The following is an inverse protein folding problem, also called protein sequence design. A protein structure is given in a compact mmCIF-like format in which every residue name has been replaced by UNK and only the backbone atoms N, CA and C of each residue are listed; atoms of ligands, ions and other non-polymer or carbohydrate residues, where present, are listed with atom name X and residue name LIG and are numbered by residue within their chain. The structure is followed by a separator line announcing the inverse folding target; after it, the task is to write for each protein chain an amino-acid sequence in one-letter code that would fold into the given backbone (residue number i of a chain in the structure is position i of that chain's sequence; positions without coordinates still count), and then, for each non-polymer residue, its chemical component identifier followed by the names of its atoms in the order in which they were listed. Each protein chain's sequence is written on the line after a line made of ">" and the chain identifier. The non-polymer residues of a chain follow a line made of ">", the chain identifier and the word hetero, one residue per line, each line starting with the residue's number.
data_IF_797228355165
#
_entry.id   IF_797228355165
#
_cell.length_a   1.000
_cell.length_b   1.000
_cell.length_c   1.000
_cell.angle_alpha   90.00
_cell.angle_beta   90.00
_cell.angle_gamma   90.00
#
_symmetry.space_group_name_H-M   'P 1'
#
loop_
_entity.id
_entity.type
_entity.pdbx_description
1 polymer ?
#
# COMPACT_ATOMS: atom_id res chain seq x y z
N UNK A 1 6.41 19.87 0.80
CA UNK A 1 7.41 20.46 0.18
C UNK A 1 8.44 19.43 -0.19
N UNK A 2 9.63 19.03 -1.03
CA UNK A 2 10.52 18.39 -0.41
C UNK A 2 12.26 18.92 -1.07
N UNK A 3 13.22 18.17 -0.82
CA UNK A 3 14.62 18.27 -1.40
C UNK A 3 14.88 17.15 -1.67
N UNK A 4 16.48 17.18 -3.02
CA UNK A 4 16.59 15.88 -3.32
C UNK A 4 17.99 16.23 -2.48
N UNK A 5 18.31 14.68 -1.57
CA UNK A 5 19.94 15.22 -1.02
C UNK A 5 20.58 13.72 -1.89
N UNK A 6 21.85 14.30 -2.50
CA UNK A 6 22.92 13.65 -3.32
C UNK A 6 23.40 11.99 -2.44
N UNK A 7 22.80 10.97 -2.73
CA UNK A 7 23.43 9.93 -1.70
C UNK A 7 24.98 9.05 -2.45
N UNK A 8 26.01 8.83 -2.33
CA UNK A 8 27.43 9.06 -1.91
C UNK A 8 27.44 6.96 -2.01
N UNK A 9 28.05 6.11 -2.83
CA UNK A 9 28.43 5.18 -2.56
C UNK A 9 27.13 4.27 -2.24
N UNK A 10 26.04 4.14 -2.73
CA UNK A 10 24.61 3.82 -2.51
C UNK A 10 24.63 2.83 -3.60
N UNK A 11 24.39 1.40 -3.93
CA UNK A 11 23.99 0.44 -5.17
C UNK A 11 22.37 0.46 -5.19
N UNK A 12 21.99 1.17 -4.31
CA UNK A 12 20.26 1.33 -4.52
C UNK A 12 20.02 2.64 -5.34
N UNK A 13 20.59 4.08 -4.63
CA UNK A 13 20.20 4.89 -5.14
C UNK A 13 21.29 6.25 -5.19
N UNK A 14 21.66 7.08 -6.24
CA UNK A 14 22.09 8.08 -6.33
C UNK A 14 21.75 9.55 -5.49
N UNK A 15 20.15 9.79 -5.38
CA UNK A 15 20.14 10.45 -4.26
C UNK A 15 18.44 10.12 -3.74
N UNK A 16 18.41 10.09 -2.73
CA UNK A 16 16.75 10.49 -2.54
C UNK A 16 16.14 11.71 -2.11
N UNK A 17 14.91 11.36 -2.28
CA UNK A 17 13.80 12.98 -2.00
C UNK A 17 13.40 12.85 -0.23
N UNK A 18 13.86 13.52 0.24
CA UNK A 18 13.28 14.30 1.47
C UNK A 18 11.70 14.92 1.44
N UNK A 19 11.05 14.40 2.00
CA UNK A 19 9.70 15.44 2.01
C UNK A 19 9.46 16.01 3.34
N UNK A 20 9.16 17.38 3.53
CA UNK A 20 9.48 18.25 4.42
C UNK A 20 7.85 19.26 4.57
N UNK A 21 7.89 19.59 5.24
CA UNK A 21 6.78 20.88 6.09
C UNK A 21 6.97 21.65 6.39
N UNK A 22 7.25 23.33 5.36
CA UNK A 22 7.71 24.39 5.62
C UNK A 22 6.79 25.69 6.39
N UNK A 23 7.02 25.86 7.53
CA UNK A 23 5.90 26.87 8.59
C UNK A 23 6.59 28.34 8.49
N UNK A 24 5.46 29.22 8.03
CA UNK A 24 5.90 30.26 8.36
C UNK A 24 4.95 30.94 8.90
N UNK A 25 5.81 31.55 10.15
CA UNK A 25 5.23 32.35 11.06
C UNK A 25 4.68 33.70 10.84
N UNK A 26 3.30 34.29 10.52
CA UNK A 26 2.93 35.56 10.03
C UNK A 26 2.95 36.28 11.54
N UNK A 27 3.28 36.19 13.03
CA UNK A 27 3.70 37.09 14.15
C UNK A 27 4.96 37.60 14.02
N UNK A 28 5.89 36.74 13.49
CA UNK A 28 7.06 37.54 12.97
C UNK A 28 8.15 37.16 12.39
N UNK A 29 7.49 36.73 11.31
CA UNK A 29 8.08 36.38 10.08
C UNK A 29 9.09 35.33 9.89
N UNK A 30 8.63 34.34 10.58
CA UNK A 30 10.11 33.27 11.14
C UNK A 30 9.48 31.67 10.10
N UNK A 31 10.45 30.90 10.11
CA UNK A 31 10.48 30.26 9.30
C UNK A 31 10.94 29.06 9.66
N UNK A 32 10.36 28.15 10.01
CA UNK A 32 10.67 26.35 10.39
C UNK A 32 10.46 24.80 9.16
N UNK A 33 11.36 24.28 9.25
CA UNK A 33 11.60 22.96 8.45
C UNK A 33 11.32 22.01 9.13
N UNK A 34 10.24 21.34 9.20
CA UNK A 34 10.35 19.66 9.66
C UNK A 34 10.01 18.59 8.79
N UNK A 35 11.03 17.85 9.25
CA UNK A 35 10.47 16.46 8.65
C UNK A 35 10.01 15.49 9.23
N UNK A 36 8.50 14.80 8.58
CA UNK A 36 7.49 14.07 9.11
C UNK A 36 8.22 12.82 9.55
N UNK A 37 8.26 12.23 10.55
CA UNK A 37 9.01 10.71 10.77
C UNK A 37 8.46 9.83 10.29
N UNK A 38 9.17 9.16 9.48
CA UNK A 38 9.08 7.73 8.48
C UNK A 38 9.63 6.21 9.26
N UNK A 39 8.67 5.53 9.47
CA UNK A 39 8.69 4.41 10.02
C UNK A 39 10.15 3.53 9.31
N UNK A 40 11.15 3.18 9.75
CA UNK A 40 11.99 2.05 8.97
C UNK A 40 12.97 2.93 7.64
N UNK A 41 13.47 4.49 8.26
CA UNK A 41 13.58 5.37 7.51
C UNK A 41 15.23 5.20 7.03
N UNK A 42 15.58 4.88 8.49
CA UNK A 42 17.27 4.95 8.88
C UNK A 42 18.21 6.14 9.16
N UNK A 43 17.18 7.25 9.22
CA UNK A 43 17.49 8.63 8.87
C UNK A 43 17.33 9.28 10.11
N UNK A 44 18.42 10.83 10.80
CA UNK A 44 17.71 11.47 11.83
C UNK A 44 16.66 12.44 11.40
N UNK A 45 15.51 12.19 12.03
CA UNK A 45 14.02 13.17 11.61
C UNK A 45 13.48 14.13 12.45
N UNK A 46 12.83 14.68 11.76
CA UNK A 46 12.37 15.86 12.88
C UNK A 46 12.53 17.11 12.92
N UNK A 47 12.78 17.92 13.91
CA UNK A 47 12.94 19.47 13.43
C UNK A 47 14.30 19.67 12.72
N UNK A 48 14.31 19.84 11.02
CA UNK A 48 15.07 20.26 10.32
C UNK A 48 16.13 21.12 9.92
N UNK A 49 14.86 22.58 10.27
CA UNK A 49 15.43 23.71 10.60
C UNK A 49 15.21 24.37 11.62
N UNK A 50 15.31 24.79 12.28
CA UNK A 50 14.58 25.54 13.94
C UNK A 50 13.90 26.88 13.55
N UNK A 51 13.04 27.44 14.63
CA UNK A 51 11.88 28.40 13.96
C UNK A 51 12.85 29.80 13.97
N UNK A 52 13.14 30.38 13.06
CA UNK A 52 13.74 31.99 13.30
C UNK A 52 13.59 32.73 12.17
N UNK A 53 13.88 34.13 11.44
CA UNK A 53 13.90 34.83 10.76
C UNK A 53 14.89 34.51 9.86
N UNK A 54 14.39 33.64 8.32
CA UNK A 54 15.63 33.39 7.61
C UNK A 54 16.24 34.65 6.67
N UNK A 55 17.63 34.68 6.48
CA UNK A 55 17.89 35.50 5.84
C UNK A 55 17.74 35.31 4.15
N UNK A 56 17.62 36.31 3.27
CA UNK A 56 17.31 36.12 1.75
C UNK A 56 19.08 36.86 1.19
N UNK A 57 19.07 37.94 1.66
CA UNK A 57 20.44 38.42 1.48
C UNK A 57 21.18 39.08 2.75
N UNK A 58 21.89 39.91 2.79
CA UNK A 58 22.50 40.74 4.02
C UNK A 58 21.26 41.55 4.85
N UNK A 59 20.94 42.13 4.17
CA UNK A 59 19.59 43.15 4.47
C UNK A 59 17.97 42.71 5.17
N UNK A 60 17.77 41.60 4.24
CA UNK A 60 16.45 41.16 3.44
C UNK A 60 16.10 39.70 3.69
N UNK A 61 14.95 39.56 4.85
CA UNK A 61 14.39 38.09 5.18
C UNK A 61 13.32 37.91 3.74
N UNK A 62 13.57 36.07 4.12
CA UNK A 62 12.10 35.39 3.22
C UNK A 62 10.93 35.78 4.04
N UNK A 63 9.85 36.07 2.92
CA UNK A 63 8.44 36.95 3.18
C UNK A 63 7.54 35.49 2.58
N UNK A 64 6.19 35.67 2.93
CA UNK A 64 5.34 35.12 2.59
C UNK A 64 5.63 34.77 1.10
N UNK A 65 5.30 36.13 0.04
CA UNK A 65 5.55 36.57 -0.83
C UNK A 65 6.56 35.51 -2.02
N UNK A 66 7.87 34.82 -1.35
CA UNK A 66 8.86 34.11 -1.57
C UNK A 66 8.35 32.11 -1.57
N UNK A 67 7.52 32.32 -0.67
CA UNK A 67 6.82 31.41 -0.70
C UNK A 67 5.33 30.59 -1.34
N UNK A 68 5.93 30.62 -2.77
CA UNK A 68 4.63 30.79 -4.09
C UNK A 68 4.75 29.02 -4.09
N UNK A 69 3.79 28.68 -4.22
CA UNK A 69 3.81 27.02 -4.15
C UNK A 69 4.04 26.76 -5.93
N UNK A 70 4.43 25.29 -6.24
CA UNK A 70 4.93 24.95 -7.58
C UNK A 70 6.54 25.53 -7.61
N UNK A 71 7.01 27.22 -6.90
CA UNK A 71 8.25 27.23 -6.47
C UNK A 71 9.27 26.93 -6.17
N UNK A 72 10.59 27.37 -6.52
CA UNK A 72 11.80 26.67 -5.85
C UNK A 72 12.02 27.66 -4.59
N UNK A 73 12.67 27.45 -3.34
CA UNK A 73 13.02 28.27 -2.53
C UNK A 73 14.48 27.65 -2.32
N UNK A 74 15.48 28.61 -1.99
CA UNK A 74 17.01 27.87 -1.77
C UNK A 74 17.38 28.78 0.08
N UNK A 75 17.20 27.73 0.68
CA UNK A 75 17.97 27.97 1.85
C UNK A 75 18.90 27.32 2.71
N UNK A 76 19.59 28.10 3.29
CA UNK A 76 21.15 27.59 3.71
C UNK A 76 21.84 26.68 2.84
N UNK A 77 22.07 26.83 1.27
CA UNK A 77 22.39 26.30 0.60
C UNK A 77 21.72 24.86 0.18
N UNK A 78 20.44 25.01 0.43
CA UNK A 78 19.39 23.23 -0.03
C UNK A 78 18.33 24.28 -0.76
N UNK A 79 18.13 23.53 -1.85
CA UNK A 79 16.83 24.13 -2.72
C UNK A 79 15.59 22.81 -2.60
N UNK A 80 14.96 23.39 -1.79
CA UNK A 80 13.30 23.16 -1.58
C UNK A 80 12.27 23.58 -2.95
N UNK A 81 11.30 22.44 -3.30
CA UNK A 81 10.44 22.40 -4.29
C UNK A 81 9.30 22.55 -3.24
N UNK A 82 8.56 23.81 -3.36
CA UNK A 82 6.49 24.02 -2.78
C UNK A 82 6.43 23.33 -3.72
N UNK A 83 5.48 22.12 -3.11
CA UNK A 83 4.39 21.04 -4.09
C UNK A 83 3.03 21.43 -3.78
N UNK A 84 2.81 22.39 -2.23
CA UNK A 84 1.52 22.39 -2.25
C UNK A 84 1.50 23.17 -0.53
N UNK A 85 0.41 23.13 -0.21
CA UNK A 85 0.07 23.89 1.22
C UNK A 85 -1.10 23.26 1.71
N UNK A 86 -1.63 22.89 3.05
CA UNK A 86 -2.94 22.55 3.36
C UNK A 86 -3.82 23.40 3.29
N UNK A 87 -5.07 22.82 3.47
CA UNK A 87 -6.45 23.71 2.72
C UNK A 87 -6.66 24.87 3.48
N UNK A 88 -6.26 25.46 4.61
CA UNK A 88 -6.67 26.16 5.68
C UNK A 88 -5.52 26.97 5.20
N UNK A 89 -4.08 27.44 4.60
CA UNK A 89 -3.42 28.02 4.02
C UNK A 89 -3.84 28.40 2.89
N UNK A 90 -4.17 27.51 1.86
CA UNK A 90 -5.00 27.66 0.58
C UNK A 90 -5.95 29.04 1.02
N UNK A 91 -6.67 28.26 1.11
CA UNK A 91 -8.27 29.26 1.88
C UNK A 91 -7.56 30.88 2.26
N UNK A 92 -6.14 30.67 3.24
CA UNK A 92 -5.47 32.03 3.65
C UNK A 92 -4.88 32.66 2.53
N UNK A 93 -4.22 32.18 1.91
CA UNK A 93 -3.61 32.43 0.54
C UNK A 93 -4.67 33.22 -0.75
N UNK A 94 -5.61 32.65 -0.93
CA UNK A 94 -6.84 33.06 -1.53
C UNK A 94 -7.45 34.59 -1.20
N UNK A 95 -7.47 34.63 -0.03
CA UNK A 95 -8.11 35.73 0.75
C UNK A 95 -6.95 36.72 0.89
N UNK A 96 -5.89 36.58 1.24
CA UNK A 96 -4.97 37.63 0.82
C UNK A 96 -4.36 38.12 -0.44
N UNK A 97 -4.87 37.42 -1.26
CA UNK A 97 -4.95 37.69 -3.26
C UNK A 97 -5.61 38.71 -3.29
N UNK A 98 -6.86 38.08 -3.03
CA UNK A 98 -7.94 39.49 -2.98
C UNK A 98 -7.37 40.74 -3.05
N UNK A 99 -6.87 40.58 -1.48
CA UNK A 99 -7.15 41.95 -0.69
C UNK A 99 -5.60 42.81 -1.30
N UNK A 100 -4.37 41.92 -1.53
CA UNK A 100 -3.36 42.46 -1.93
C UNK A 100 -2.84 41.64 -3.04
N UNK A 101 -2.86 42.29 -4.60
CA UNK A 101 -2.49 41.74 -5.68
C UNK A 101 -0.84 41.51 -5.97
N UNK A 102 0.04 42.05 -5.57
CA UNK A 102 0.96 41.60 -4.80
C UNK A 102 1.98 40.39 -4.41
N UNK A 103 0.87 39.80 -3.84
CA UNK A 103 0.89 38.21 -2.73
C UNK A 103 0.51 37.38 -3.73
N UNK A 104 1.03 37.00 -5.00
CA UNK A 104 0.91 35.85 -5.47
C UNK A 104 1.60 34.39 -5.25
N UNK A 105 1.14 33.48 -4.37
CA UNK A 105 1.45 32.58 -3.61
C UNK A 105 0.56 31.18 -4.44
N UNK A 106 -0.15 31.35 -5.05
CA UNK A 106 -1.04 30.35 -5.31
C UNK A 106 -0.30 30.11 -7.24
N UNK A 107 1.05 29.08 -6.79
CA UNK A 107 0.93 28.30 -8.43
C UNK A 107 0.77 27.35 -8.64
N UNK A 108 1.61 25.98 -9.46
CA UNK A 108 0.54 24.88 -10.03
C UNK A 108 1.01 23.74 -8.59
N UNK A 109 0.59 23.19 -8.52
CA UNK A 109 0.30 22.03 -7.57
C UNK A 109 1.10 21.08 -8.15
N UNK A 110 2.00 20.52 -7.80
CA UNK A 110 2.37 19.28 -7.70
C UNK A 110 2.94 18.34 -7.00
N UNK A 111 3.26 16.78 -7.94
CA UNK A 111 3.33 15.71 -7.11
C UNK A 111 4.49 15.75 -6.53
N UNK A 112 4.65 14.84 -5.17
CA UNK A 112 6.16 14.15 -5.27
C UNK A 112 6.39 13.43 -6.28
N UNK A 113 7.99 13.34 -6.75
CA UNK A 113 8.64 12.84 -7.49
C UNK A 113 8.60 11.31 -7.27
N UNK A 114 8.59 10.42 -7.91
CA UNK A 114 8.63 8.81 -7.57
C UNK A 114 9.92 8.80 -6.35
N UNK A 115 10.33 8.25 -5.80
CA UNK A 115 11.28 7.69 -4.92
C UNK A 115 11.60 5.73 -5.55
N UNK A 116 12.55 6.04 -6.40
CA UNK A 116 13.11 4.74 -6.45
C UNK A 116 13.36 3.86 -5.32
N UNK A 117 13.75 4.29 -4.09
CA UNK A 117 14.09 3.59 -3.35
C UNK A 117 12.65 2.78 -2.60
N UNK A 118 11.71 3.68 -2.17
CA UNK A 118 10.29 3.73 -1.74
C UNK A 118 9.43 2.85 -2.70
N UNK A 119 9.58 2.79 -3.87
CA UNK A 119 9.12 1.76 -5.06
C UNK A 119 9.78 0.73 -4.73
N UNK A 120 10.71 0.14 -4.78
CA UNK A 120 11.64 -0.78 -4.54
C UNK A 120 11.91 -2.11 -3.83
N UNK A 121 11.20 -1.13 -1.87
CA UNK A 121 11.12 -1.31 -0.96
C UNK A 121 9.86 -1.89 -1.01
N UNK A 122 8.73 -1.29 -1.11
CA UNK A 122 7.31 -1.60 -1.34
C UNK A 122 7.07 -2.59 -2.21
N UNK A 123 7.28 -3.04 -3.36
CA UNK A 123 7.26 -4.39 -4.30
C UNK A 123 7.92 -5.82 -3.51
N UNK A 124 9.75 -5.34 -2.63
CA UNK A 124 9.61 -5.92 -2.08
C UNK A 124 9.18 -6.47 -1.10
N UNK A 125 9.00 -5.58 -0.08
CA UNK A 125 7.64 -6.32 1.00
C UNK A 125 6.54 -7.00 0.84
N UNK A 126 6.00 -6.45 -0.36
CA UNK A 126 4.78 -6.88 -0.89
C UNK A 126 4.69 -8.69 -1.54
N UNK A 127 6.16 -8.52 -2.08
CA UNK A 127 6.59 -10.51 -2.27
C UNK A 127 6.77 -10.97 -1.26
N UNK A 128 7.73 -10.59 -0.38
CA UNK A 128 8.38 -11.23 1.25
C UNK A 128 7.31 -11.58 2.13
N UNK A 129 5.98 -10.17 2.45
CA UNK A 129 5.12 -10.86 3.30
C UNK A 129 3.45 -11.57 2.48
N UNK A 130 3.95 -11.79 1.57
CA UNK A 130 2.63 -12.89 0.40
C UNK A 130 1.46 -11.65 0.08
N UNK A 131 1.53 -10.67 0.41
CA UNK A 131 0.27 -9.91 -0.08
C UNK A 131 0.27 -9.38 -1.57
N UNK A 132 1.45 -9.65 -2.31
CA UNK A 132 1.30 -9.53 -4.08
C UNK A 132 0.51 -10.84 -4.45
N UNK A 133 -0.82 -10.33 -4.78
CA UNK A 133 -1.37 -11.68 -5.47
C UNK A 133 -0.85 -12.53 -6.72
N UNK A 134 -0.22 -11.69 -7.49
CA UNK A 134 0.74 -12.42 -8.59
C UNK A 134 1.66 -13.45 -8.13
N UNK A 135 2.26 -13.08 -7.25
CA UNK A 135 3.06 -14.27 -6.51
C UNK A 135 2.74 -15.28 -6.17
N UNK A 136 2.71 -16.69 -6.64
CA UNK A 136 2.46 -18.22 -6.14
C UNK A 136 3.13 -18.62 -5.40
N UNK A 137 3.05 -18.17 -3.64
CA UNK A 137 4.45 -19.43 -3.39
C UNK A 137 3.64 -20.81 -3.13
N UNK A 138 4.35 -21.43 -4.20
CA UNK A 138 3.76 -22.85 -4.10
C UNK A 138 4.27 -23.56 -2.95
N UNK A 139 3.73 -22.96 -1.87
CA UNK A 139 4.27 -23.60 -0.43
C UNK A 139 3.40 -25.42 -0.31
N UNK A 140 4.72 -26.44 -0.34
CA UNK A 140 4.08 -28.01 0.06
C UNK A 140 3.82 -28.00 0.83
N UNK A 141 2.66 -28.04 1.82
CA UNK A 141 2.75 -28.05 3.26
C UNK A 141 2.86 -29.77 3.83
N UNK A 142 3.73 -29.76 4.85
CA UNK A 142 4.93 -31.38 5.02
C UNK A 142 3.57 -31.51 6.16
N UNK A 143 3.90 -33.23 6.49
CA UNK A 143 2.79 -33.32 7.77
C UNK A 143 3.13 -32.65 8.99
N UNK A 144 4.12 -32.26 9.23
CA UNK A 144 4.53 -31.42 10.59
C UNK A 144 4.17 -30.10 10.71
N UNK A 145 3.55 -29.02 9.89
CA UNK A 145 3.33 -28.30 9.37
C UNK A 145 1.80 -27.91 9.46
N UNK A 146 0.76 -29.23 9.18
CA UNK A 146 -0.46 -29.48 9.04
C UNK A 146 -0.83 -29.68 10.42
N UNK A 147 -0.02 -30.63 10.58
CA UNK A 147 -0.16 -30.69 12.51
C UNK A 147 -0.03 -29.85 13.54
N UNK A 148 1.00 -29.15 13.02
CA UNK A 148 0.98 -27.57 13.89
C UNK A 148 0.26 -26.72 13.28
N UNK A 149 -0.48 -26.14 12.37
CA UNK A 149 -1.39 -25.26 12.04
C UNK A 149 -2.97 -26.00 12.78
N UNK A 150 -3.22 -27.37 12.82
CA UNK A 150 -3.85 -27.99 13.41
C UNK A 150 -4.31 -27.46 14.88
N UNK A 151 -2.86 -27.76 15.57
CA UNK A 151 -3.15 -27.64 16.91
C UNK A 151 -2.97 -26.33 17.31
N UNK A 152 -3.11 -25.56 16.36
CA UNK A 152 -2.90 -23.37 16.66
C UNK A 152 -4.44 -23.16 16.04
N UNK A 153 -5.42 -24.21 15.77
CA UNK A 153 -6.76 -24.06 15.73
C UNK A 153 -6.83 -23.96 14.37
N UNK A 154 -5.94 -23.84 13.35
CA UNK A 154 -5.91 -23.50 11.96
C UNK A 154 -6.48 -25.27 10.95
N UNK A 155 -7.81 -25.48 11.18
CA UNK A 155 -8.52 -27.10 10.64
C UNK A 155 -9.17 -27.24 9.66
N UNK A 156 -8.97 -25.75 8.73
CA UNK A 156 -10.06 -25.49 7.62
C UNK A 156 -9.36 -26.19 6.60
N UNK A 157 -9.99 -27.58 6.48
CA UNK A 157 -9.49 -27.88 4.64
C UNK A 157 -10.79 -27.20 3.97
N UNK A 158 -10.25 -26.46 3.19
CA UNK A 158 -11.07 -25.94 2.02
C UNK A 158 -10.85 -26.39 0.66
N UNK A 159 -10.21 -27.61 0.46
CA UNK A 159 -10.13 -28.00 -0.78
C UNK A 159 -11.41 -28.52 -1.48
N UNK A 160 -12.47 -29.43 -1.24
CA UNK A 160 -13.76 -29.60 -1.67
C UNK A 160 -14.66 -28.60 -1.77
N UNK A 161 -14.33 -26.79 -1.28
CA UNK A 161 -15.36 -26.28 -1.48
C UNK A 161 -15.69 -26.05 -2.96
N UNK A 162 -14.80 -26.24 -3.28
CA UNK A 162 -14.70 -25.49 -5.07
C UNK A 162 -16.01 -26.61 -6.02
N UNK A 163 -15.57 -28.00 -5.40
CA UNK A 163 -16.23 -29.09 -5.94
C UNK A 163 -18.19 -28.96 -5.34
N UNK A 164 -17.53 -28.61 -4.38
CA UNK A 164 -19.21 -28.46 -3.69
C UNK A 164 -20.10 -27.25 -4.53
N UNK A 165 -18.99 -25.74 -4.23
CA UNK A 165 -19.91 -24.71 -5.20
C UNK A 165 -20.54 -24.93 -6.44
N UNK A 166 -19.64 -25.65 -7.28
CA UNK A 166 -19.99 -25.96 -8.94
C UNK A 166 -20.81 -27.04 -9.13
N UNK A 167 -20.94 -28.14 -7.97
CA UNK A 167 -21.79 -29.38 -8.45
C UNK A 167 -22.72 -29.76 -7.52
N UNK A 168 -23.13 -28.42 -6.40
CA UNK A 168 -24.06 -28.79 -5.83
C UNK A 168 -25.70 -29.11 -5.91
N UNK A 169 -26.14 -29.84 -5.36
CA UNK A 169 -27.60 -30.74 -5.88
C UNK A 169 -27.21 -31.03 -7.29
N UNK A 170 -26.19 -31.13 -8.07
CA UNK A 170 -26.06 -32.42 -8.64
C UNK A 170 -25.81 -33.77 -9.02
N UNK A 171 -26.54 -34.46 -8.78
CA UNK A 171 -26.54 -35.95 -8.66
C UNK A 171 -27.37 -36.79 -9.52
N UNK A 172 -26.27 -37.80 -10.45
CA UNK A 172 -26.07 -38.43 -11.79
C UNK A 172 -27.22 -39.63 -10.77
N UNK A 173 -28.22 -40.09 -11.69
CA UNK A 173 -28.91 -41.21 -10.90
C UNK A 173 -29.47 -41.87 -12.56
N UNK A 174 -28.85 -43.17 -11.94
CA UNK A 174 -28.65 -44.68 -12.95
C UNK A 174 -29.99 -45.86 -12.57
N UNK A 175 -30.56 -46.21 -13.25
CA UNK A 175 -31.06 -46.89 -13.02
C UNK A 175 -30.37 -48.82 -13.02
N UNK A 176 -30.13 -49.61 -11.92
CA UNK A 176 -29.46 -50.97 -12.28
C UNK A 176 -30.06 -51.96 -12.24
N UNK A 177 -30.08 -53.12 -12.49
CA UNK A 177 -30.12 -54.47 -11.99
C UNK A 177 -29.44 -55.30 -11.71
N UNK A 178 -29.65 -56.14 -10.59
CA UNK A 178 -28.53 -56.78 -9.82
C UNK A 178 -29.48 -57.90 -10.20
N UNK A 179 -28.74 -59.19 -11.18
CA UNK A 179 -29.53 -60.56 -11.70
C UNK A 179 -28.88 -61.78 -10.44
N UNK A 180 -29.36 -62.14 -9.43
CA UNK A 180 -29.22 -63.29 -8.97
C UNK A 180 -29.97 -64.27 -8.92
N UNK A 181 -30.64 -64.02 -10.68
CA UNK A 181 -31.72 -65.64 -10.44
C UNK A 181 -30.91 -67.11 -10.96
N UNK A 182 -29.82 -66.64 -10.72
CA UNK A 182 -28.82 -68.82 -10.92
C UNK A 182 -28.65 -69.61 -9.09
N UNK A 183 -29.13 -68.01 -8.30
CA UNK A 183 -29.01 -68.49 -6.97
C UNK A 183 -30.49 -69.63 -6.19
N UNK A 184 -30.08 -70.22 -5.36
CA UNK A 184 -31.74 -71.42 -5.01
C UNK A 184 -32.82 -70.39 -4.69
N UNK A 185 -32.80 -69.39 -4.04
CA UNK A 185 -34.00 -69.14 -3.76
C UNK A 185 -33.66 -67.05 -4.49
N UNK A 186 -32.94 -66.90 -5.65
CA UNK A 186 -32.70 -65.36 -6.51
C UNK A 186 -33.70 -64.99 -6.96
N UNK A 187 -33.58 -64.00 -7.29
CA UNK A 187 -34.27 -63.16 -7.96
C UNK A 187 -34.09 -61.96 -8.82
N UNK A 188 -34.27 -60.81 -9.60
CA UNK A 188 -33.66 -59.93 -10.29
C UNK A 188 -34.24 -58.78 -9.45
N UNK A 189 -33.54 -57.82 -8.82
CA UNK A 189 -33.99 -56.92 -8.05
C UNK A 189 -33.31 -55.50 -9.16
N UNK A 190 -34.18 -54.44 -8.92
CA UNK A 190 -33.54 -53.10 -9.46
C UNK A 190 -33.50 -52.94 -8.64
N UNK A 191 -32.60 -51.59 -8.69
CA UNK A 191 -31.75 -50.43 -7.89
C UNK A 191 -31.83 -49.21 -8.50
N UNK A 192 -31.71 -47.99 -7.79
CA UNK A 192 -31.01 -46.61 -7.69
C UNK A 192 -29.92 -46.29 -7.50
N UNK A 193 -29.25 -46.35 -8.41
CA UNK A 193 -27.82 -45.81 -7.84
C UNK A 193 -27.40 -44.39 -8.25
N UNK A 194 -27.66 -43.58 -6.93
CA UNK A 194 -27.29 -42.06 -6.71
C UNK A 194 -26.18 -41.86 -6.87
N UNK A 195 -25.19 -40.95 -7.91
CA UNK A 195 -23.74 -40.62 -7.87
C UNK A 195 -23.89 -39.00 -7.21
N UNK A 196 -22.80 -38.47 -6.18
CA UNK A 196 -23.04 -36.96 -6.38
C UNK A 196 -21.96 -36.34 -6.89
N UNK A 197 -21.84 -35.47 -7.28
CA UNK A 197 -20.56 -34.88 -8.02
C UNK A 197 -20.13 -33.79 -7.33
N UNK A 198 -20.52 -33.51 -5.80
CA UNK A 198 -20.03 -32.69 -5.06
C UNK A 198 -18.76 -33.51 -4.30
N UNK A 199 -18.81 -34.42 -3.93
CA UNK A 199 -17.99 -35.50 -3.07
C UNK A 199 -17.21 -36.97 -3.69
N UNK A 200 -17.58 -37.16 -4.71
CA UNK A 200 -17.35 -38.22 -5.28
C UNK A 200 -18.02 -39.47 -4.76
N UNK A 201 -18.71 -39.43 -3.81
CA UNK A 201 -19.91 -40.75 -2.92
C UNK A 201 -20.94 -41.17 -4.18
N UNK A 202 -21.19 -42.65 -3.57
CA UNK A 202 -22.28 -43.42 -3.96
C UNK A 202 -23.25 -43.70 -3.44
N UNK A 203 -24.61 -43.75 -3.50
CA UNK A 203 -25.62 -44.44 -2.46
C UNK A 203 -26.45 -45.66 -3.55
N UNK A 204 -26.97 -46.34 -3.26
CA UNK A 204 -27.78 -47.23 -3.79
C UNK A 204 -29.10 -47.35 -2.93
#
# INVERSE_FOLDING_TARGET
>A
AYFKEAVHESPLENHRIRKVEIFYYMEDNSIQIVERKQENSGVPQGNFMGRHQVPKDADTFFGLADLVIGSTISLYGRTYHIIDANPSTLSYLDKLAEDDATINTSGDRTEFPTDKFEVDRAAKMSRETGKDPSVKHNIRKNPNTIFAEAALGNTVDNKGREGFLKYDRKVLRFTCFWDDRESLYGDMQQFKLHYFLTDDTVEC
#
